data_IF_429171507644
#
_entry.id   IF_429171507644
#
_cell.length_a   1.000
_cell.length_b   1.000
_cell.length_c   1.000
_cell.angle_alpha   90.00
_cell.angle_beta   90.00
_cell.angle_gamma   90.00
#
_symmetry.space_group_name_H-M   'P 1'
#
loop_
_entity.id
_entity.type
_entity.pdbx_description
1 polymer ?
#
# COMPACT_ATOMS: atom_id res chain seq x y z
N UNK A 1 -12.11 3.26 19.24
CA UNK A 1 -12.31 3.63 18.15
C UNK A 1 -12.11 3.15 17.19
N UNK A 2 -11.60 2.32 16.00
CA UNK A 2 -10.76 2.14 15.03
C UNK A 2 -10.11 3.38 14.12
N UNK A 3 -8.64 3.81 14.00
CA UNK A 3 -8.24 4.73 13.41
C UNK A 3 -7.86 4.40 12.13
N UNK A 4 -8.41 5.33 11.32
CA UNK A 4 -8.82 4.84 9.89
C UNK A 4 -8.02 6.13 9.06
N UNK A 5 -7.14 5.65 8.10
CA UNK A 5 -6.29 6.52 7.16
C UNK A 5 -6.57 6.20 6.58
N UNK A 6 -6.72 7.55 5.10
CA UNK A 6 -7.03 7.80 3.79
C UNK A 6 -5.87 8.37 2.93
N UNK A 7 -5.30 7.81 1.98
CA UNK A 7 -3.72 7.65 1.66
C UNK A 7 -4.09 8.50 0.61
N UNK A 8 -3.74 9.59 0.13
CA UNK A 8 -3.56 10.80 -0.77
C UNK A 8 -2.71 11.20 -1.47
N UNK A 9 -1.73 11.22 -2.65
CA UNK A 9 -0.38 11.64 -3.02
C UNK A 9 -0.68 13.20 -2.67
N UNK A 10 -1.51 13.94 -2.54
CA UNK A 10 -1.84 15.47 -2.43
C UNK A 10 -2.81 15.54 -1.62
N UNK A 11 -2.58 16.01 -0.23
CA UNK A 11 -3.74 16.13 0.69
C UNK A 11 -4.10 17.93 0.05
N UNK A 12 -3.43 18.41 -0.36
CA UNK A 12 -3.97 19.79 -0.72
C UNK A 12 -4.89 19.63 -1.69
N UNK A 13 -5.25 19.04 -2.49
CA UNK A 13 -6.26 18.36 -3.52
C UNK A 13 -7.82 18.63 -3.13
N UNK A 14 -7.79 17.97 -1.79
CA UNK A 14 -8.64 17.38 -0.76
C UNK A 14 -9.19 18.54 0.07
N UNK A 15 -10.04 19.32 -0.75
CA UNK A 15 -11.01 20.36 0.17
C UNK A 15 -12.35 19.81 0.94
N UNK A 16 -12.40 18.74 1.98
CA UNK A 16 -13.38 18.16 2.36
C UNK A 16 -12.94 18.24 3.74
N UNK A 17 -14.50 17.91 4.55
CA UNK A 17 -14.28 17.93 5.98
C UNK A 17 -14.23 16.47 6.61
N UNK A 18 -13.38 15.99 7.16
CA UNK A 18 -12.49 14.53 7.50
C UNK A 18 -13.53 14.69 9.01
N UNK A 19 -14.01 13.12 8.94
CA UNK A 19 -15.05 12.54 10.38
C UNK A 19 -14.04 12.60 11.02
N UNK A 20 -14.60 12.56 12.51
CA UNK A 20 -13.63 12.34 14.05
C UNK A 20 -12.74 10.85 13.71
N UNK A 21 -11.03 10.87 14.05
CA UNK A 21 -10.92 9.08 13.80
C UNK A 21 -10.26 9.45 12.42
N UNK A 22 -10.33 10.01 11.38
CA UNK A 22 -10.20 9.82 10.05
C UNK A 22 -8.80 11.10 9.85
N UNK A 23 -7.54 10.24 9.36
CA UNK A 23 -6.57 10.95 9.34
C UNK A 23 -6.24 10.52 7.97
N UNK A 24 -6.28 12.66 6.98
CA UNK A 24 -5.97 11.78 5.43
C UNK A 24 -4.27 12.06 5.82
N UNK A 25 -3.23 11.21 4.55
CA UNK A 25 -1.76 11.73 4.85
C UNK A 25 -1.15 10.81 3.79
N UNK A 26 0.20 11.31 3.41
CA UNK A 26 0.52 10.73 1.92
C UNK A 26 1.09 9.36 2.06
N UNK A 27 1.14 8.85 0.99
CA UNK A 27 1.94 7.51 1.20
C UNK A 27 3.16 7.16 1.62
N UNK A 28 4.19 8.40 1.45
CA UNK A 28 5.48 8.28 2.26
C UNK A 28 5.06 8.61 3.78
N UNK A 29 4.44 9.12 4.53
CA UNK A 29 3.75 9.09 5.84
C UNK A 29 3.21 7.88 6.18
N UNK A 30 2.47 7.20 5.31
CA UNK A 30 2.01 5.97 6.03
C UNK A 30 3.10 4.82 5.96
N UNK A 31 4.15 4.91 5.00
CA UNK A 31 5.70 4.23 4.68
C UNK A 31 6.01 4.00 6.15
N UNK A 32 6.55 5.62 6.62
CA UNK A 32 8.14 6.00 7.00
C UNK A 32 7.06 6.81 8.53
N UNK A 33 6.35 6.72 8.93
CA UNK A 33 5.90 7.39 9.99
C UNK A 33 5.81 6.28 11.35
N UNK A 34 6.74 6.18 12.62
CA UNK A 34 6.54 5.08 13.41
C UNK A 34 5.22 4.97 14.28
N UNK A 35 4.51 6.06 14.47
CA UNK A 35 3.34 5.79 15.59
C UNK A 35 2.66 5.41 14.47
N UNK A 36 2.34 5.09 12.97
CA UNK A 36 1.09 4.58 12.18
C UNK A 36 1.97 2.81 12.19
N UNK A 37 3.32 2.68 12.22
CA UNK A 37 3.90 1.59 12.15
C UNK A 37 3.88 0.55 13.96
N UNK A 38 3.29 1.51 14.38
CA UNK A 38 2.94 0.57 15.79
C UNK A 38 1.22 0.30 16.10
N UNK A 39 0.50 0.69 15.30
CA UNK A 39 -0.67 0.40 15.10
C UNK A 39 -0.81 -0.76 14.82
N UNK A 40 -1.92 -1.46 15.86
CA UNK A 40 -2.14 -2.74 15.86
C UNK A 40 -3.21 -3.05 15.01
N UNK A 41 -4.24 -2.31 14.52
CA UNK A 41 -5.63 -2.74 13.57
C UNK A 41 -5.90 -0.80 13.36
N UNK A 42 -5.74 -0.55 11.87
CA UNK A 42 -6.50 0.11 11.30
C UNK A 42 -6.89 0.31 9.86
N UNK A 43 -7.86 1.14 9.57
CA UNK A 43 -8.70 0.82 8.22
C UNK A 43 -7.55 1.87 7.31
N UNK A 44 -6.97 1.65 6.11
CA UNK A 44 -6.38 1.80 5.04
C UNK A 44 -7.25 2.17 3.72
N UNK A 45 -8.26 3.49 3.36
CA UNK A 45 -8.00 3.66 1.96
C UNK A 45 -7.07 4.40 1.28
N UNK A 46 -6.80 3.65 0.74
CA UNK A 46 -5.37 3.85 -0.42
C UNK A 46 -6.50 4.56 -1.61
N UNK A 47 -6.03 5.87 -1.95
CA UNK A 47 -6.68 6.48 -3.06
C UNK A 47 -5.44 6.94 -3.89
N UNK A 48 -4.12 6.81 -3.92
CA UNK A 48 -3.00 6.67 -4.72
C UNK A 48 -3.48 6.44 -6.36
N UNK A 49 -3.14 7.52 -6.73
CA UNK A 49 -3.15 7.84 -8.22
C UNK A 49 -2.02 6.53 -8.86
N UNK A 50 -1.23 5.73 -8.21
CA UNK A 50 -0.89 4.71 -9.02
C UNK A 50 -0.36 3.05 -8.24
N UNK A 51 -0.90 2.42 -8.44
CA UNK A 51 -0.93 0.80 -7.60
C UNK A 51 -0.10 -0.05 -8.59
N UNK A 52 0.97 0.38 -9.86
CA UNK A 52 1.90 -0.58 -10.40
C UNK A 52 3.15 -0.95 -9.85
N UNK A 53 3.63 -2.02 -10.05
CA UNK A 53 4.12 -3.02 -9.37
C UNK A 53 5.33 -2.06 -8.72
N UNK A 54 5.94 -2.37 -7.51
CA UNK A 54 6.56 -1.23 -6.93
C UNK A 54 6.57 0.04 -6.43
N UNK A 55 5.18 0.79 -6.74
CA UNK A 55 4.61 2.36 -6.76
C UNK A 55 4.82 2.11 -5.05
N UNK A 56 4.40 3.47 -4.61
CA UNK A 56 4.29 3.97 -3.37
C UNK A 56 3.11 3.16 -3.11
N UNK A 57 1.92 3.86 -3.76
CA UNK A 57 0.55 2.77 -3.83
C UNK A 57 0.27 1.22 -3.31
N UNK A 58 1.20 0.60 -4.15
CA UNK A 58 1.35 -0.79 -4.02
C UNK A 58 1.92 -1.29 -2.51
N UNK A 59 2.76 -0.67 -1.76
CA UNK A 59 3.14 -1.14 -0.84
C UNK A 59 2.88 -0.86 0.22
N UNK A 60 1.91 0.49 0.36
CA UNK A 60 1.01 1.01 1.39
C UNK A 60 -0.19 -0.11 1.31
N UNK A 61 -0.23 -0.69 0.26
CA UNK A 61 -1.19 -2.07 0.40
C UNK A 61 -1.10 -2.97 1.19
N UNK A 62 0.09 -3.22 0.65
CA UNK A 62 1.06 -4.86 0.99
C UNK A 62 1.55 -4.71 1.81
N UNK A 63 2.19 -3.34 2.82
CA UNK A 63 2.51 -3.36 4.03
C UNK A 63 1.39 -3.25 4.81
N UNK A 64 0.46 -2.57 4.78
CA UNK A 64 -1.09 -2.59 5.60
C UNK A 64 -1.18 -3.63 5.97
N UNK A 65 -1.47 -5.08 4.68
CA UNK A 65 -2.10 -5.85 5.06
C UNK A 65 -0.75 -6.68 5.63
N UNK A 66 0.13 -7.04 6.35
CA UNK A 66 1.17 -7.54 6.46
C UNK A 66 1.35 -6.93 8.07
N UNK A 67 0.73 -5.73 8.40
CA UNK A 67 0.66 -5.03 9.60
C UNK A 67 -0.94 -5.45 10.38
N UNK A 68 -1.44 -6.47 9.95
CA UNK A 68 -3.36 -6.69 10.10
C UNK A 68 -3.56 -4.99 9.84
N UNK A 69 -3.40 -4.17 9.69
CA UNK A 69 -4.48 -3.22 8.84
C UNK A 69 -5.34 -3.29 7.94
N UNK A 70 -6.30 -3.17 7.78
CA UNK A 70 -7.06 -3.27 6.82
C UNK A 70 -7.14 -2.33 5.15
N UNK A 71 -6.01 -2.35 4.24
CA UNK A 71 -6.46 -1.71 3.61
C UNK A 71 -7.79 -1.84 2.17
N UNK A 72 -7.86 -0.78 1.85
CA UNK A 72 -9.13 -0.55 0.68
C UNK A 72 -8.98 0.36 -0.31
N UNK A 73 -8.07 -0.19 -1.75
CA UNK A 73 -8.28 -1.75 -2.34
C UNK A 73 -7.14 -2.88 -1.75
N UNK A 74 -7.18 -4.18 -1.19
CA UNK A 74 -6.14 -4.92 -0.81
C UNK A 74 -5.23 -5.30 -1.52
N UNK A 75 -4.05 -6.26 -1.40
CA UNK A 75 -2.59 -6.28 -2.05
C UNK A 75 -3.23 -6.78 -2.96
N UNK A 76 -4.37 -8.17 -2.63
CA UNK A 76 -4.40 -9.23 -3.49
C UNK A 76 -5.75 -8.68 -4.60
N UNK A 77 -6.65 -7.69 -4.39
CA UNK A 77 -7.10 -7.27 -5.54
C UNK A 77 -6.18 -6.32 -6.35
N UNK A 78 -4.88 -5.48 -5.95
CA UNK A 78 -4.04 -4.71 -6.66
C UNK A 78 -3.42 -6.04 -7.50
N UNK A 79 -2.90 -7.22 -6.82
CA UNK A 79 -2.01 -8.05 -7.90
C UNK A 79 -2.97 -8.73 -8.87
N UNK A 80 -4.59 -8.62 -8.67
CA UNK A 80 -5.58 -9.35 -9.65
C UNK A 80 -5.62 -8.22 -11.04
N UNK A 81 -5.63 -6.79 -10.62
CA UNK A 81 -5.93 -5.61 -11.70
C UNK A 81 -4.67 -5.71 -12.30
N UNK A 82 -3.17 -6.04 -12.13
CA UNK A 82 -1.61 -5.77 -12.45
C UNK A 82 -1.34 -7.19 -13.03
N UNK A 83 -2.38 -8.04 -13.56
CA UNK A 83 -2.01 -9.48 -14.05
C UNK A 83 -0.98 -10.58 -13.58
N UNK A 84 -1.11 -11.33 -13.76
CA UNK A 84 -0.03 -12.29 -13.38
C UNK A 84 1.32 -11.66 -13.39
N UNK A 85 2.47 -11.97 -12.18
CA UNK A 85 3.88 -11.47 -12.85
C UNK A 85 4.07 -12.36 -13.77
N UNK A 86 5.06 -11.35 -14.65
CA UNK A 86 6.10 -11.89 -15.68
C UNK A 86 6.51 -13.56 -15.27
N UNK A 87 6.00 -14.66 -15.83
CA UNK A 87 6.56 -16.04 -15.60
C UNK A 87 7.93 -15.89 -15.60
N UNK A 88 8.67 -16.02 -14.68
CA UNK A 88 10.02 -15.55 -14.60
C UNK A 88 10.77 -17.00 -15.61
N UNK A 89 10.85 -16.51 -16.57
CA UNK A 89 11.79 -17.70 -17.91
C UNK A 89 12.74 -18.65 -17.08
N UNK A 90 12.86 -19.82 -17.56
CA UNK A 90 13.95 -20.88 -17.16
C UNK A 90 14.99 -20.27 -17.78
N UNK A 91 15.22 -19.46 -18.13
CA UNK A 91 16.43 -18.74 -18.58
C UNK A 91 16.69 -18.12 -17.17
N UNK A 92 16.34 -17.10 -16.58
CA UNK A 92 16.44 -16.46 -15.85
C UNK A 92 16.42 -17.26 -14.22
N UNK A 93 15.76 -18.31 -14.13
CA UNK A 93 15.99 -19.13 -13.26
C UNK A 93 17.84 -19.39 -13.35
N UNK A 94 18.05 -20.00 -14.29
CA UNK A 94 19.29 -20.82 -14.23
C UNK A 94 20.27 -19.92 -14.06
N UNK A 95 20.37 -18.47 -14.33
CA UNK A 95 21.08 -16.95 -14.39
C UNK A 95 21.36 -17.43 -12.87
N UNK A 96 20.21 -17.12 -11.96
CA UNK A 96 20.05 -16.96 -10.43
C UNK A 96 21.16 -18.04 -10.06
N UNK A 97 20.67 -19.51 -10.60
CA UNK A 97 21.17 -20.52 -10.04
C UNK A 97 22.98 -20.71 -10.29
N UNK A 98 23.49 -20.15 -11.10
CA UNK A 98 24.54 -19.98 -11.91
C UNK A 98 25.63 -18.94 -10.95
N UNK A 99 24.94 -18.26 -10.44
CA UNK A 99 25.54 -16.82 -9.62
C UNK A 99 25.57 -17.09 -8.05
N UNK A 100 25.32 -18.38 -7.78
CA UNK A 100 25.20 -18.74 -6.40
C UNK A 100 26.27 -19.72 -5.78
#
# INVERSE_FOLDING_TARGET
MSRTFLIVDRPADWSIALPEGVRMITPKEYLTDPEIQRLRRARVFNLSRDYSYQSAGYYVSLLAEARDHRPLPSVSTLRHLHGRPPVVSQELQQLIQSSL
#
